data_IF_006712422188
#
_entry.id   IF_006712422188
#
_cell.length_a   1.000
_cell.length_b   1.000
_cell.length_c   1.000
_cell.angle_alpha   90.00
_cell.angle_beta   90.00
_cell.angle_gamma   90.00
#
_symmetry.space_group_name_H-M   'P 1'
#
loop_
_entity.id
_entity.type
_entity.pdbx_description
1 polymer ?
#
# COMPACT_ATOMS: atom_id res chain seq x y z
N UNK A 1 10.13 0.68 -1.37
CA UNK A 1 9.79 2.38 -1.57
C UNK A 1 10.86 3.03 -0.58
N UNK A 2 11.59 4.11 -1.18
CA UNK A 2 12.01 4.81 0.37
C UNK A 2 10.97 5.77 0.55
N UNK A 3 10.68 5.45 2.54
CA UNK A 3 10.11 6.81 2.95
C UNK A 3 10.54 8.32 3.28
N UNK A 4 11.63 8.11 2.34
CA UNK A 4 12.13 9.50 3.30
C UNK A 4 11.31 11.04 2.36
N UNK A 5 11.27 11.72 3.00
CA UNK A 5 10.43 13.40 2.79
C UNK A 5 9.36 12.81 2.09
N UNK A 6 8.41 12.01 3.41
CA UNK A 6 7.13 11.65 3.04
C UNK A 6 6.77 10.67 1.93
N UNK A 7 7.63 10.09 1.37
CA UNK A 7 7.47 9.03 -0.20
C UNK A 7 7.94 9.96 -1.04
N UNK A 8 8.39 10.88 -1.21
CA UNK A 8 8.06 12.19 -2.48
C UNK A 8 8.98 11.39 -3.95
N UNK A 9 9.49 10.41 -4.16
CA UNK A 9 10.02 9.62 -5.19
C UNK A 9 8.78 8.93 -5.72
N UNK A 10 8.12 8.22 -4.55
CA UNK A 10 6.66 7.01 -5.35
C UNK A 10 5.51 8.07 -5.26
N UNK A 11 5.43 9.31 -4.74
CA UNK A 11 4.32 10.25 -4.72
C UNK A 11 4.28 10.28 -6.55
N UNK A 12 5.82 11.55 -6.85
CA UNK A 12 5.92 11.59 -8.22
C UNK A 12 5.82 10.44 -9.44
N UNK A 13 5.91 9.37 -8.76
CA UNK A 13 5.95 8.59 -9.77
C UNK A 13 4.50 8.40 -10.13
N UNK A 14 3.86 7.70 -8.77
CA UNK A 14 2.41 7.52 -8.89
C UNK A 14 1.17 8.62 -9.57
N UNK A 15 1.71 9.98 -9.73
CA UNK A 15 1.25 10.97 -10.02
C UNK A 15 1.32 10.54 -11.73
N UNK A 16 2.78 10.35 -12.00
CA UNK A 16 2.85 10.17 -13.30
C UNK A 16 2.24 9.02 -14.09
N UNK A 17 2.15 7.77 -12.91
CA UNK A 17 1.13 6.80 -13.48
C UNK A 17 0.00 6.81 -13.92
N UNK A 18 -0.33 8.10 -13.12
CA UNK A 18 -2.32 8.59 -12.80
C UNK A 18 -2.36 9.14 -14.51
N UNK A 19 -1.55 9.95 -14.33
CA UNK A 19 -1.41 10.58 -15.65
C UNK A 19 -1.33 9.97 -17.07
N UNK A 20 -0.33 9.11 -17.08
CA UNK A 20 -0.42 8.12 -18.52
C UNK A 20 -1.78 6.90 -18.27
N UNK A 21 -2.23 6.69 -17.32
CA UNK A 21 -3.23 5.23 -17.49
C UNK A 21 -4.70 6.62 -17.44
N UNK A 22 -5.12 7.81 -17.62
CA UNK A 22 -6.07 8.88 -18.19
C UNK A 22 -5.70 9.42 -19.41
N UNK A 23 -4.38 9.01 -19.87
CA UNK A 23 -4.16 9.17 -21.45
C UNK A 23 -3.94 8.21 -22.12
N UNK A 24 -4.07 6.70 -21.66
CA UNK A 24 -4.04 5.27 -22.17
C UNK A 24 -5.39 5.02 -23.22
N UNK A 25 -4.91 4.91 -23.95
CA UNK A 25 -5.90 4.08 -25.41
C UNK A 25 -6.36 2.64 -25.19
N UNK A 26 -5.03 2.19 -24.73
CA UNK A 26 -4.95 0.42 -24.26
C UNK A 26 -5.53 0.19 -22.60
N UNK A 27 -6.75 -0.51 -22.47
CA UNK A 27 -6.84 -0.73 -21.40
C UNK A 27 -5.60 -1.30 -20.46
N UNK A 28 -4.47 -2.24 -20.92
CA UNK A 28 -3.86 -2.62 -19.93
C UNK A 28 -2.42 -1.58 -19.63
N UNK A 29 -2.98 0.11 -20.09
CA UNK A 29 -2.23 1.20 -19.66
C UNK A 29 -3.04 1.83 -18.36
N UNK A 30 -3.91 1.07 -18.03
CA UNK A 30 -5.10 2.20 -17.20
C UNK A 30 -5.02 1.50 -16.22
N UNK A 31 -4.10 0.96 -15.32
CA UNK A 31 -4.30 0.09 -14.66
C UNK A 31 -3.23 0.86 -13.48
N UNK A 32 -3.74 1.47 -12.35
CA UNK A 32 -2.77 2.14 -11.59
C UNK A 32 -3.23 1.15 -10.27
N UNK A 33 -1.92 0.48 -9.44
CA UNK A 33 -2.23 0.07 -8.14
C UNK A 33 -1.58 0.91 -7.09
N UNK A 34 -2.10 1.93 -6.05
CA UNK A 34 -1.68 2.25 -5.44
C UNK A 34 -0.94 1.87 -4.25
N UNK A 35 0.11 1.94 -3.38
CA UNK A 35 0.72 1.50 -1.92
C UNK A 35 -0.38 1.60 -0.99
N UNK A 36 -1.92 0.67 -0.85
CA UNK A 36 -2.82 1.08 -0.10
C UNK A 36 -2.53 2.08 1.39
N UNK A 37 -1.18 1.66 2.02
CA UNK A 37 -1.14 2.01 3.26
C UNK A 37 -0.62 3.59 3.59
N UNK A 38 0.10 4.11 2.05
CA UNK A 38 0.49 5.67 2.18
C UNK A 38 -1.06 6.33 1.51
N UNK A 39 -1.83 6.08 1.34
CA UNK A 39 -3.18 6.26 1.07
C UNK A 39 -4.07 6.63 2.60
N UNK A 40 -4.27 5.49 3.14
CA UNK A 40 -4.30 5.38 4.45
C UNK A 40 -4.04 6.70 5.29
N UNK A 41 -2.60 6.32 5.68
CA UNK A 41 -1.99 7.34 6.12
C UNK A 41 -2.34 8.60 5.75
N UNK A 42 -2.38 9.37 4.58
CA UNK A 42 -2.67 10.55 4.49
C UNK A 42 -4.43 10.94 4.33
N UNK A 43 -5.28 9.90 4.45
CA UNK A 43 -6.38 10.09 4.78
C UNK A 43 -6.95 10.50 6.64
N UNK A 44 -6.12 9.77 6.87
CA UNK A 44 -5.59 9.81 8.58
C UNK A 44 -5.18 11.05 8.47
N UNK A 45 -4.42 12.13 8.11
CA UNK A 45 -3.51 12.96 8.47
C UNK A 45 -4.34 14.21 8.19
N UNK A 46 -5.35 13.82 7.18
CA UNK A 46 -6.48 15.04 6.47
C UNK A 46 -7.34 14.93 7.93
N UNK A 47 -8.24 13.93 7.90
CA UNK A 47 -9.13 13.69 9.27
C UNK A 47 -8.47 13.84 10.68
N UNK A 48 -7.01 13.83 10.52
CA UNK A 48 -7.42 14.51 12.47
C UNK A 48 -6.85 15.94 12.34
N UNK A 49 -6.09 16.24 10.98
CA UNK A 49 -6.05 17.96 11.35
C UNK A 49 -6.82 18.98 11.04
N UNK A 50 -7.93 18.56 10.72
CA UNK A 50 -9.74 19.46 10.75
C UNK A 50 -10.59 18.79 11.73
N UNK A 51 -11.44 19.83 12.39
CA UNK A 51 -12.34 19.66 12.98
C UNK A 51 -13.44 19.30 11.95
N UNK A 52 -14.15 18.03 12.49
CA UNK A 52 -15.31 17.61 11.63
C UNK A 52 -16.73 19.02 11.81
N UNK A 53 -16.62 19.79 12.90
CA UNK A 53 -17.64 21.23 12.88
C UNK A 53 -16.66 22.51 12.98
N UNK A 54 -17.81 23.20 12.33
CA UNK A 54 -16.59 24.38 12.53
C UNK A 54 -16.80 25.22 13.76
N UNK A 55 -16.55 26.03 14.13
CA UNK A 55 -16.49 26.99 15.74
C UNK A 55 -18.25 26.93 15.54
N UNK A 56 -18.83 27.68 14.89
CA UNK A 56 -20.08 27.82 15.25
C UNK A 56 -21.17 26.55 15.00
N UNK A 57 -20.70 25.20 15.25
CA UNK A 57 -21.55 24.05 15.48
C UNK A 57 -21.55 23.26 13.74
N UNK A 58 -21.60 23.95 12.74
CA UNK A 58 -22.36 23.58 11.65
C UNK A 58 -21.22 22.32 11.38
N UNK A 59 -21.59 21.68 10.27
CA UNK A 59 -20.29 20.57 9.64
C UNK A 59 -19.46 21.17 8.98
N UNK A 60 -18.13 21.06 8.89
CA UNK A 60 -16.89 21.63 8.15
C UNK A 60 -16.81 20.90 7.26
N UNK A 61 -18.12 20.93 5.56
CA UNK A 61 -18.25 20.21 4.37
C UNK A 61 -16.78 20.43 3.70
N UNK A 62 -15.98 21.38 3.83
CA UNK A 62 -14.99 21.64 3.63
C UNK A 62 -13.53 19.91 3.20
N UNK A 63 -13.92 19.73 4.92
CA UNK A 63 -13.39 18.36 5.33
C UNK A 63 -13.56 17.37 4.90
N UNK A 64 -14.75 17.50 4.57
CA UNK A 64 -15.65 16.33 3.96
C UNK A 64 -15.09 16.36 2.79
N UNK A 65 -15.44 17.15 1.89
CA UNK A 65 -15.28 17.58 0.34
C UNK A 65 -13.51 16.99 -0.02
N UNK A 66 -12.50 17.03 1.21
CA UNK A 66 -11.11 16.88 1.10
C UNK A 66 -11.45 15.61 0.89
N UNK A 67 -11.48 14.82 1.79
CA UNK A 67 -11.64 13.35 1.91
C UNK A 67 -12.32 13.03 0.77
N UNK A 68 -13.85 12.94 0.67
CA UNK A 68 -14.03 12.75 -0.48
C UNK A 68 -13.47 12.62 -1.87
N UNK A 69 -12.92 13.38 -2.18
CA UNK A 69 -11.68 13.88 -3.51
C UNK A 69 -10.59 12.60 -3.11
N UNK A 70 -10.11 12.44 -2.15
CA UNK A 70 -9.23 11.19 -2.59
C UNK A 70 -9.93 9.76 -1.94
N UNK A 71 -10.73 9.76 -1.89
CA UNK A 71 -11.77 8.61 -1.83
C UNK A 71 -11.84 7.89 -3.14
N UNK A 72 -12.45 9.26 -3.39
CA UNK A 72 -13.20 9.23 -4.78
C UNK A 72 -12.24 8.75 -5.93
N UNK A 73 -11.24 9.09 -6.14
CA UNK A 73 -9.82 8.65 -7.02
C UNK A 73 -9.74 7.09 -6.66
N UNK A 74 -9.10 6.56 -5.50
CA UNK A 74 -9.27 5.21 -5.20
C UNK A 74 -10.40 4.61 -6.00
N UNK A 75 -11.76 5.01 -5.68
CA UNK A 75 -13.23 4.06 -6.42
C UNK A 75 -12.69 3.93 -7.50
N UNK A 76 -12.44 4.96 -8.33
CA UNK A 76 -11.96 5.38 -9.75
C UNK A 76 -11.08 4.10 -10.58
N UNK A 77 -9.61 4.16 -9.54
CA UNK A 77 -8.70 2.52 -9.92
C UNK A 77 -9.30 1.71 -10.00
N UNK A 78 -10.24 1.26 -8.66
CA UNK A 78 -10.76 -0.19 -8.45
C UNK A 78 -11.53 -0.67 -9.51
N UNK A 79 -12.29 0.69 -10.27
CA UNK A 79 -13.23 0.28 -11.06
C UNK A 79 -13.02 -0.06 -12.36
N UNK A 80 -11.29 0.19 -12.43
CA UNK A 80 -10.95 0.20 -14.00
C UNK A 80 -10.73 -1.03 -14.40
N UNK A 81 -10.99 -1.85 -15.20
CA UNK A 81 -10.72 -3.08 -16.16
C UNK A 81 -9.60 -4.15 -15.91
N UNK A 82 -9.53 -4.93 -15.47
CA UNK A 82 -8.27 -5.73 -16.06
C UNK A 82 -8.53 -6.59 -17.26
N UNK A 83 -7.67 -6.18 -18.19
CA UNK A 83 -7.56 -7.15 -19.50
C UNK A 83 -6.56 -8.44 -19.10
N UNK A 84 -5.70 -8.74 -18.34
CA UNK A 84 -4.65 -9.54 -17.81
C UNK A 84 -5.63 -10.92 -17.66
N UNK A 85 -5.45 -12.16 -18.19
CA UNK A 85 -6.17 -13.22 -18.27
C UNK A 85 -5.61 -14.16 -16.35
N UNK A 86 -6.96 -14.55 -16.12
CA UNK A 86 -6.21 -15.49 -14.50
C UNK A 86 -5.70 -16.59 -14.93
N UNK A 87 -4.78 -16.64 -14.46
CA UNK A 87 -3.82 -18.18 -14.33
C UNK A 87 -4.11 -18.64 -13.08
N UNK A 88 -4.97 -19.55 -13.48
CA UNK A 88 -5.82 -20.09 -11.84
C UNK A 88 -4.99 -21.43 -11.26
N UNK A 89 -4.30 -21.64 -11.56
CA UNK A 89 -3.10 -22.57 -11.34
C UNK A 89 -1.85 -21.31 -10.30
N UNK A 90 -1.83 -20.89 -10.98
CA UNK A 90 -0.65 -19.77 -10.08
C UNK A 90 -1.06 -18.84 -9.21
N UNK A 91 -2.85 -18.36 -9.23
CA UNK A 91 -3.33 -17.76 -8.10
C UNK A 91 -4.15 -19.13 -6.71
N UNK A 92 -3.65 -20.16 -6.91
CA UNK A 92 -4.04 -21.23 -6.30
C UNK A 92 -2.78 -21.46 -5.20
N UNK A 93 -2.10 -21.55 -5.80
CA UNK A 93 0.10 -21.50 -5.94
C UNK A 93 -0.36 -20.48 -4.73
N UNK A 94 -0.40 -19.27 -4.95
CA UNK A 94 -0.39 -18.01 -4.45
C UNK A 94 -0.76 -18.42 -3.14
N UNK A 95 -2.09 -18.35 -2.98
CA UNK A 95 -3.02 -18.95 -1.99
C UNK A 95 -2.51 -19.53 -1.30
N UNK A 96 -2.34 -20.86 -1.09
CA UNK A 96 -2.40 -22.00 -0.52
C UNK A 96 -0.56 -21.63 -0.32
N UNK A 97 0.19 -21.22 -0.66
CA UNK A 97 1.69 -20.91 -0.42
C UNK A 97 1.96 -20.24 1.44
N UNK A 98 2.20 -21.31 2.32
CA UNK A 98 2.11 -20.90 3.70
C UNK A 98 3.01 -19.67 3.95
N UNK A 99 2.79 -18.69 4.43
CA UNK A 99 3.37 -17.37 5.28
C UNK A 99 3.86 -17.64 6.38
N UNK A 100 5.49 -18.02 6.44
CA UNK A 100 5.98 -17.78 7.69
C UNK A 100 6.23 -16.29 8.59
N UNK A 101 5.58 -16.28 9.86
CA UNK A 101 5.71 -15.37 10.44
C UNK A 101 7.55 -15.04 10.33
N UNK A 102 7.90 -13.79 11.27
CA UNK A 102 9.36 -12.86 11.34
C UNK A 102 10.26 -14.37 12.11
N UNK A 103 9.80 -14.82 13.51
CA UNK A 103 10.31 -15.97 13.65
C UNK A 103 10.93 -17.15 13.30
N UNK A 104 9.51 -17.15 12.16
CA UNK A 104 9.97 -18.81 11.35
C UNK A 104 10.99 -18.04 9.97
N UNK A 105 10.84 -17.18 9.79
CA UNK A 105 11.12 -16.53 8.85
C UNK A 105 13.21 -16.45 8.98
N UNK A 106 13.31 -16.01 10.69
CA UNK A 106 14.95 -15.84 10.82
C UNK A 106 15.15 -17.24 11.26
N UNK A 107 14.33 -18.19 11.85
CA UNK A 107 14.92 -19.80 12.43
C UNK A 107 15.29 -20.14 10.68
N UNK A 108 14.40 -19.89 9.69
CA UNK A 108 14.89 -20.60 8.20
C UNK A 108 15.87 -19.84 7.66
N UNK A 109 16.02 -18.75 8.26
CA UNK A 109 17.36 -18.00 7.31
C UNK A 109 18.87 -18.84 8.29
N UNK A 110 18.65 -18.88 9.76
CA UNK A 110 19.66 -19.50 10.01
C UNK A 110 19.90 -20.98 9.83
N UNK A 111 18.83 -21.57 9.34
CA UNK A 111 19.09 -23.08 8.63
C UNK A 111 19.92 -22.98 7.42
N UNK A 112 19.54 -22.14 6.95
CA UNK A 112 20.24 -21.89 5.10
C UNK A 112 21.66 -21.41 5.37
N UNK A 113 21.61 -20.20 6.37
CA UNK A 113 23.57 -19.52 6.66
C UNK A 113 23.34 -19.95 8.38
N UNK A 114 24.32 -20.51 8.90
CA UNK A 114 24.20 -20.95 10.37
C UNK A 114 24.89 -19.23 11.36
N UNK A 115 24.25 -18.94 12.63
CA UNK A 115 24.49 -17.91 13.05
C UNK A 115 25.98 -17.15 13.38
N UNK A 116 26.46 -16.14 13.04
CA UNK A 116 27.55 -15.61 13.38
C UNK A 116 27.62 -15.69 14.85
N UNK A 117 28.59 -14.98 15.43
CA UNK A 117 28.86 -14.80 17.19
C UNK A 117 28.04 -13.84 17.39
N UNK A 118 27.99 -13.11 17.00
CA UNK A 118 26.93 -12.05 17.30
C UNK A 118 25.50 -12.34 17.10
N UNK A 119 25.24 -13.72 16.69
CA UNK A 119 23.72 -13.93 16.36
C UNK A 119 23.47 -14.98 17.12
N UNK A 120 24.31 -15.63 18.16
CA UNK A 120 24.25 -16.66 18.70
C UNK A 120 22.68 -17.02 19.99
N UNK A 121 22.55 -15.62 20.28
CA UNK A 121 21.52 -15.16 21.22
C UNK A 121 20.45 -14.89 20.63
N UNK A 122 20.38 -14.23 19.52
CA UNK A 122 18.91 -14.27 18.81
C UNK A 122 18.48 -15.95 18.28
N UNK A 123 19.69 -16.48 17.84
CA UNK A 123 19.27 -17.90 17.55
C UNK A 123 18.46 -18.86 18.56
N UNK A 124 19.59 -18.49 19.76
CA UNK A 124 18.49 -19.31 20.80
C UNK A 124 17.41 -18.84 21.52
N UNK A 125 17.05 -17.32 21.40
CA UNK A 125 15.65 -17.07 21.74
C UNK A 125 14.89 -17.11 21.00
N UNK A 126 15.00 -17.94 19.41
CA UNK A 126 14.11 -18.29 18.80
C UNK A 126 14.24 -19.70 18.81
N UNK A 127 14.48 -20.59 19.07
CA UNK A 127 14.29 -21.85 19.84
C UNK A 127 13.41 -22.24 20.74
#
# INVERSE_FOLDING_TARGET
MDPSCNFSSYRSTLKAAVWRSAAATDDSQRIVIPFFSLLVKDLYFLNEGCSNRLPNGHINFEKFWQLAKQVTEFITWKQVHCPFPKAAKVITYLQATPVLNEDALSLASFECEPPENHEKDRYKALK
#
